data_IF_970828918522
#
_entry.id   IF_970828918522
#
_cell.length_a   1.000
_cell.length_b   1.000
_cell.length_c   1.000
_cell.angle_alpha   90.00
_cell.angle_beta   90.00
_cell.angle_gamma   90.00
#
_symmetry.space_group_name_H-M   'P 1'
#
loop_
_entity.id
_entity.type
_entity.pdbx_description
1 polymer ?
#
# COMPACT_ATOMS: atom_id res chain seq x y z
N UNK A 1 -31.36 -4.02 81.35
CA UNK A 1 -31.91 -3.29 82.00
C UNK A 1 -31.76 -2.30 81.84
N UNK A 2 -33.08 -0.81 81.25
CA UNK A 2 -33.05 0.07 81.10
C UNK A 2 -33.11 0.78 79.69
N UNK A 3 -33.60 2.04 79.28
CA UNK A 3 -35.03 2.07 78.66
C UNK A 3 -34.91 3.07 77.75
N UNK A 4 -35.85 3.21 77.17
CA UNK A 4 -36.61 3.70 75.95
C UNK A 4 -35.88 5.36 75.27
N UNK A 5 -35.69 5.78 74.32
CA UNK A 5 -36.65 6.40 73.90
C UNK A 5 -36.37 6.83 72.34
N UNK A 6 -37.85 6.92 71.77
CA UNK A 6 -37.98 6.99 70.01
C UNK A 6 -37.63 8.29 69.61
N UNK A 7 -37.43 8.76 68.95
CA UNK A 7 -37.43 9.96 68.10
C UNK A 7 -37.28 9.96 66.67
N UNK A 8 -38.84 9.94 66.34
CA UNK A 8 -38.88 10.09 64.96
C UNK A 8 -38.82 11.89 64.34
N UNK A 9 -37.78 11.90 63.34
CA UNK A 9 -37.40 13.07 63.19
C UNK A 9 -38.14 13.07 61.06
N UNK A 10 -38.66 14.45 61.38
CA UNK A 10 -39.63 14.90 60.19
C UNK A 10 -39.18 14.40 58.66
N UNK A 11 -40.07 13.87 57.95
CA UNK A 11 -40.01 13.71 56.19
C UNK A 11 -39.80 15.37 55.87
N UNK A 12 -38.78 15.63 54.76
CA UNK A 12 -39.01 17.13 53.88
C UNK A 12 -39.08 16.26 53.35
N UNK A 13 -39.67 16.01 52.34
CA UNK A 13 -39.57 16.08 50.64
C UNK A 13 -39.21 17.31 50.01
N UNK A 14 -37.79 17.15 49.28
CA UNK A 14 -37.92 17.87 48.18
C UNK A 14 -38.06 17.16 46.74
N UNK A 15 -39.09 17.34 46.13
CA UNK A 15 -38.90 17.57 44.90
C UNK A 15 -38.24 17.94 44.03
N UNK A 16 -37.48 17.31 43.29
CA UNK A 16 -36.50 18.38 42.25
C UNK A 16 -36.46 16.88 40.72
N UNK A 17 -37.64 17.65 39.92
CA UNK A 17 -37.88 16.97 38.54
C UNK A 17 -37.03 17.49 37.60
N UNK A 18 -36.18 16.48 37.55
CA UNK A 18 -34.93 16.93 36.65
C UNK A 18 -34.71 15.83 35.97
N UNK A 19 -35.30 15.51 34.62
CA UNK A 19 -35.23 14.24 33.92
C UNK A 19 -34.00 15.02 32.66
N UNK A 20 -33.19 14.46 33.08
CA UNK A 20 -31.83 14.03 31.83
C UNK A 20 -31.18 12.41 31.97
N UNK A 21 -32.06 11.20 31.07
CA UNK A 21 -30.99 10.11 31.20
C UNK A 21 -30.03 10.40 30.43
N UNK A 22 -28.77 10.56 30.63
CA UNK A 22 -27.94 10.17 29.63
C UNK A 22 -26.92 9.40 29.95
N UNK A 23 -26.92 7.80 30.14
CA UNK A 23 -26.19 7.14 30.17
C UNK A 23 -25.05 7.74 29.07
N UNK A 24 -23.82 7.47 29.54
CA UNK A 24 -22.57 7.77 28.83
C UNK A 24 -22.16 5.84 28.11
N UNK A 25 -22.66 5.82 26.93
CA UNK A 25 -22.67 4.98 25.82
C UNK A 25 -21.14 5.05 26.00
N UNK A 26 -20.64 3.53 25.94
CA UNK A 26 -19.41 3.53 25.81
C UNK A 26 -19.35 3.78 24.22
N UNK A 27 -18.64 4.92 23.63
CA UNK A 27 -18.29 5.07 22.29
C UNK A 27 -16.39 3.82 22.65
N UNK A 28 -16.63 2.94 22.37
CA UNK A 28 -15.75 1.78 21.53
C UNK A 28 -15.81 2.28 20.33
N UNK A 29 -15.06 3.55 19.90
CA UNK A 29 -14.40 3.62 19.04
C UNK A 29 -13.61 2.47 18.63
N UNK A 30 -13.57 1.22 18.74
CA UNK A 30 -13.08 0.23 17.70
C UNK A 30 -13.60 0.41 16.14
N UNK A 31 -12.85 1.05 15.33
CA UNK A 31 -12.72 1.49 14.09
C UNK A 31 -11.52 0.27 14.21
N UNK A 32 -11.57 -1.33 14.10
CA UNK A 32 -10.76 -2.50 13.17
C UNK A 32 -10.78 -1.46 11.64
N UNK A 33 -9.83 -1.25 11.60
CA UNK A 33 -9.02 -1.66 10.40
C UNK A 33 -7.40 -2.10 11.00
N UNK A 34 -7.24 -3.74 10.67
CA UNK A 34 -5.96 -4.04 10.60
C UNK A 34 -5.71 -3.76 8.87
N UNK A 35 -5.54 -2.49 8.48
CA UNK A 35 -4.50 -2.53 6.82
C UNK A 35 -3.56 -4.06 7.54
N UNK A 36 -3.92 -4.86 6.26
CA UNK A 36 -2.80 -5.37 6.47
C UNK A 36 -1.58 -4.64 6.22
N UNK A 37 -0.95 -4.21 6.67
CA UNK A 37 0.82 -3.32 6.94
C UNK A 37 0.94 -3.96 5.43
N UNK A 38 1.13 -3.17 3.93
CA UNK A 38 1.54 -3.67 2.79
C UNK A 38 3.31 -4.35 2.65
N UNK A 39 2.63 -5.55 2.30
CA UNK A 39 4.35 -5.65 2.64
C UNK A 39 5.26 -5.98 0.96
N UNK A 40 4.82 -5.09 -0.25
CA UNK A 40 5.82 -5.23 -1.22
C UNK A 40 5.07 -3.85 -1.51
N UNK A 41 6.35 -3.35 -2.46
CA UNK A 41 5.89 -1.87 -3.17
C UNK A 41 4.84 -1.96 -4.14
N UNK A 42 4.41 -1.10 -4.38
CA UNK A 42 3.37 -1.52 -5.69
C UNK A 42 4.05 -0.22 -7.12
N UNK A 43 3.98 -0.99 -7.96
CA UNK A 43 4.06 -0.42 -9.57
C UNK A 43 2.78 0.58 -9.91
N UNK A 44 3.04 1.51 -10.22
CA UNK A 44 2.12 2.50 -10.21
C UNK A 44 1.82 2.99 -11.82
N UNK A 45 3.13 2.86 -12.56
CA UNK A 45 3.10 3.50 -13.83
C UNK A 45 4.24 3.08 -14.51
N UNK A 46 4.31 2.86 -15.60
CA UNK A 46 5.17 2.10 -16.30
C UNK A 46 5.26 2.89 -18.08
N UNK A 47 5.91 3.13 -18.02
CA UNK A 47 6.13 3.80 -19.87
C UNK A 47 7.78 2.94 -20.49
N UNK A 48 7.23 2.73 -21.79
CA UNK A 48 8.00 1.33 -22.59
C UNK A 48 8.27 2.39 -23.76
N UNK A 49 9.44 2.77 -24.04
CA UNK A 49 10.13 3.64 -25.03
C UNK A 49 11.05 2.93 -25.80
N UNK A 50 10.78 2.08 -27.02
CA UNK A 50 11.80 1.33 -27.85
C UNK A 50 12.90 2.41 -28.71
N UNK A 51 14.07 1.91 -27.97
CA UNK A 51 15.32 2.44 -28.33
C UNK A 51 15.82 1.77 -29.97
N UNK A 52 15.95 0.84 -29.66
CA UNK A 52 16.40 -0.11 -30.98
C UNK A 52 15.91 -1.24 -31.19
N UNK A 53 15.70 -1.63 -32.21
CA UNK A 53 15.14 -3.52 -32.74
C UNK A 53 14.96 -4.27 -31.54
N UNK A 54 14.21 -4.69 -30.35
CA UNK A 54 13.62 -5.70 -29.81
C UNK A 54 14.16 -5.06 -28.62
N UNK A 55 14.63 -3.27 -28.54
CA UNK A 55 15.24 -3.27 -27.23
C UNK A 55 14.81 -1.63 -26.71
N UNK A 56 14.29 -1.98 -25.35
CA UNK A 56 13.59 -0.64 -24.54
C UNK A 56 13.90 -0.26 -23.96
N UNK A 57 13.63 1.14 -23.15
CA UNK A 57 14.01 1.95 -22.19
C UNK A 57 12.54 1.75 -21.28
N UNK A 58 12.63 1.81 -19.55
CA UNK A 58 11.39 1.30 -19.25
C UNK A 58 11.62 2.09 -17.82
N UNK A 59 10.76 3.15 -18.19
CA UNK A 59 10.48 4.25 -16.89
C UNK A 59 9.54 3.34 -15.77
N UNK A 60 9.84 3.46 -14.81
CA UNK A 60 8.82 2.56 -13.63
C UNK A 60 8.51 3.12 -12.43
N UNK A 61 7.36 3.79 -12.18
CA UNK A 61 7.06 4.61 -11.09
C UNK A 61 6.64 3.79 -10.48
N UNK A 62 6.87 3.69 -8.83
CA UNK A 62 6.91 2.75 -7.60
C UNK A 62 6.22 3.58 -6.65
N UNK A 63 6.02 3.01 -5.79
CA UNK A 63 4.72 3.85 -4.63
C UNK A 63 5.48 2.29 -3.66
N UNK A 64 5.40 2.74 -2.62
CA UNK A 64 5.99 1.57 -1.02
C UNK A 64 5.31 2.43 0.06
N UNK A 65 5.09 1.60 0.94
CA UNK A 65 4.80 2.28 2.64
C UNK A 65 6.18 2.11 3.27
N UNK A 66 7.05 2.34 3.04
CA UNK A 66 8.30 2.17 3.58
C UNK A 66 8.99 3.71 3.73
N UNK A 67 9.05 4.00 5.43
CA UNK A 67 9.39 5.39 5.74
C UNK A 67 10.94 5.14 6.37
N UNK A 68 11.98 4.30 6.35
CA UNK A 68 13.15 4.41 6.78
C UNK A 68 14.29 3.25 5.85
N UNK A 69 15.35 3.55 5.91
CA UNK A 69 16.35 2.96 5.10
C UNK A 69 16.63 1.89 5.52
N UNK A 70 15.70 1.30 6.71
CA UNK A 70 16.16 -0.34 7.32
C UNK A 70 15.22 -1.12 6.15
N UNK A 71 14.54 -0.95 5.64
CA UNK A 71 13.47 -1.65 4.85
C UNK A 71 12.75 -0.65 3.44
N UNK A 72 13.21 -0.99 2.28
CA UNK A 72 12.70 -0.62 1.29
C UNK A 72 12.62 -1.20 -0.15
N UNK A 73 12.16 -0.61 -1.19
CA UNK A 73 12.13 -1.53 -2.61
C UNK A 73 13.25 -1.85 -3.32
N UNK A 74 13.90 -2.76 -3.25
CA UNK A 74 15.59 -3.09 -4.00
C UNK A 74 15.22 -3.04 -5.34
N UNK A 75 13.84 -3.29 -6.10
CA UNK A 75 14.15 -3.37 -7.26
C UNK A 75 12.57 -3.71 -7.81
N UNK A 76 12.56 -3.96 -9.17
CA UNK A 76 11.41 -4.58 -9.81
C UNK A 76 12.20 -5.73 -10.95
N UNK A 77 10.81 -6.37 -11.52
CA UNK A 77 11.42 -7.61 -12.84
C UNK A 77 9.97 -7.36 -13.86
N UNK A 78 10.58 -7.12 -15.37
CA UNK A 78 9.63 -7.06 -16.52
C UNK A 78 9.45 -8.52 -16.76
N UNK A 79 8.38 -8.73 -16.85
CA UNK A 79 7.44 -10.12 -17.07
C UNK A 79 6.82 -10.17 -18.89
N UNK A 80 7.24 -11.43 -19.48
CA UNK A 80 6.55 -11.43 -20.75
C UNK A 80 5.09 -12.16 -19.80
N UNK A 81 3.74 -12.34 -21.02
CA UNK A 81 2.58 -13.23 -20.71
C UNK A 81 2.56 -14.63 -20.24
N UNK A 82 3.49 -15.16 -20.40
CA UNK A 82 3.90 -16.22 -19.72
C UNK A 82 4.92 -16.29 -18.27
N UNK A 83 5.23 -15.34 -17.79
CA UNK A 83 5.88 -15.05 -17.02
C UNK A 83 7.25 -15.31 -16.60
N UNK A 84 7.61 -15.63 -17.64
CA UNK A 84 9.23 -15.46 -18.21
C UNK A 84 9.83 -13.90 -17.54
N UNK A 85 10.93 -13.71 -16.93
CA UNK A 85 11.55 -12.71 -16.93
C UNK A 85 12.33 -12.04 -18.06
N UNK A 86 12.04 -11.20 -18.45
CA UNK A 86 12.83 -10.59 -19.61
C UNK A 86 13.71 -9.54 -18.91
N UNK A 87 13.32 -8.80 -17.95
CA UNK A 87 14.96 -8.36 -17.14
C UNK A 87 14.38 -8.11 -15.97
N UNK A 88 15.83 -7.89 -14.76
CA UNK A 88 15.30 -7.10 -13.26
C UNK A 88 16.25 -5.79 -13.57
N UNK A 89 15.75 -4.62 -12.44
CA UNK A 89 16.47 -3.51 -12.18
C UNK A 89 16.58 -3.51 -10.50
N UNK A 90 17.72 -3.55 -9.70
CA UNK A 90 18.21 -3.44 -8.53
C UNK A 90 18.08 -1.73 -8.34
N UNK A 91 17.90 -1.06 -7.12
CA UNK A 91 17.81 -0.45 -6.24
C UNK A 91 18.65 -0.36 -5.39
N UNK A 92 20.23 0.15 -4.91
CA UNK A 92 20.86 0.16 -4.16
C UNK A 92 20.64 0.87 -2.47
N UNK A 93 19.58 1.67 -2.95
CA UNK A 93 19.30 3.02 -1.73
C UNK A 93 17.49 2.97 -1.81
N UNK A 94 17.48 3.56 -0.46
CA UNK A 94 16.02 3.42 -0.20
C UNK A 94 15.64 5.26 -1.16
N UNK A 95 14.08 5.20 -0.74
CA UNK A 95 13.69 6.47 -1.27
C UNK A 95 12.48 6.66 -0.56
N UNK A 96 12.93 6.72 0.67
CA UNK A 96 11.54 6.99 1.73
C UNK A 96 11.15 8.18 1.75
N UNK A 97 12.12 9.13 1.02
CA UNK A 97 11.82 10.94 1.09
C UNK A 97 11.08 11.15 -0.06
N UNK A 98 10.70 10.21 -1.03
CA UNK A 98 10.44 10.70 -2.45
C UNK A 98 8.93 9.49 -2.72
N UNK A 99 8.14 9.71 -2.34
CA UNK A 99 7.37 8.37 -2.44
C UNK A 99 6.06 9.04 -3.55
N UNK A 100 5.25 8.88 -4.95
CA UNK A 100 6.34 7.80 -4.95
C UNK A 100 7.39 8.50 -5.61
N UNK A 101 8.24 7.47 -6.97
CA UNK A 101 9.46 7.85 -7.29
C UNK A 101 9.62 6.78 -8.88
N UNK A 102 10.17 7.83 -9.70
CA UNK A 102 10.21 7.05 -10.73
C UNK A 102 11.74 6.65 -11.46
N UNK A 103 11.99 5.72 -11.52
CA UNK A 103 13.64 5.51 -12.10
C UNK A 103 13.73 4.52 -13.89
N UNK A 104 14.35 4.50 -14.16
CA UNK A 104 14.73 3.96 -15.77
C UNK A 104 15.73 3.23 -15.61
N UNK A 105 14.98 1.92 -16.42
CA UNK A 105 16.41 0.68 -16.58
C UNK A 105 16.25 0.81 -17.99
N UNK A 106 17.70 1.00 -19.09
CA UNK A 106 17.72 1.30 -20.47
C UNK A 106 18.23 -0.01 -20.85
N UNK A 107 18.34 -0.53 -22.20
CA UNK A 107 18.60 -1.54 -22.64
C UNK A 107 18.05 -3.10 -22.46
N UNK A 108 16.55 -2.77 -22.12
CA UNK A 108 15.67 -4.18 -21.63
C UNK A 108 15.28 -4.82 -23.18
N UNK A 109 15.38 -6.15 -23.50
CA UNK A 109 15.55 -6.58 -24.71
C UNK A 109 14.54 -7.07 -24.46
N UNK A 110 13.01 -7.36 -25.48
CA UNK A 110 11.82 -7.79 -25.55
C UNK A 110 11.76 -8.20 -26.60
N UNK A 111 11.59 -9.37 -26.86
CA UNK A 111 11.24 -10.44 -28.48
C UNK A 111 9.98 -9.35 -29.10
N UNK A 112 10.26 -9.70 -30.30
CA UNK A 112 9.16 -8.98 -31.48
C UNK A 112 7.69 -10.00 -31.03
N UNK A 113 7.91 -11.22 -30.64
CA UNK A 113 6.43 -11.88 -29.97
C UNK A 113 5.98 -11.47 -28.73
N UNK A 114 6.30 -11.18 -28.06
CA UNK A 114 6.08 -10.71 -26.67
C UNK A 114 5.19 -9.50 -27.21
N UNK A 115 3.52 -9.46 -26.96
CA UNK A 115 2.61 -8.71 -26.92
C UNK A 115 2.25 -6.99 -25.75
N UNK A 116 2.78 -7.62 -25.02
CA UNK A 116 2.64 -7.51 -23.09
C UNK A 116 3.46 -7.70 -22.76
N UNK A 117 3.74 -6.84 -21.52
CA UNK A 117 4.61 -6.86 -20.47
C UNK A 117 3.82 -6.32 -19.43
N UNK A 118 4.29 -7.24 -17.90
CA UNK A 118 4.24 -6.71 -16.29
C UNK A 118 5.19 -6.65 -15.81
N UNK A 119 4.94 -5.33 -15.10
CA UNK A 119 6.27 -5.01 -14.05
C UNK A 119 5.60 -5.26 -12.73
N UNK A 120 6.28 -5.60 -11.83
CA UNK A 120 6.31 -6.29 -10.83
C UNK A 120 7.52 -5.39 -9.78
N UNK A 121 7.15 -4.78 -8.82
CA UNK A 121 8.00 -4.54 -7.42
C UNK A 121 8.13 -5.34 -6.55
N UNK A 122 9.67 -5.21 -6.05
CA UNK A 122 10.63 -6.42 -5.02
C UNK A 122 10.52 -5.54 -3.71
N UNK A 123 10.19 -6.50 -2.81
CA UNK A 123 10.50 -5.71 -1.46
C UNK A 123 11.84 -6.80 -0.97
N UNK A 124 12.60 -6.24 0.18
CA UNK A 124 13.85 -6.98 0.68
C UNK A 124 13.73 -7.95 1.28
N UNK A 125 12.64 -8.24 1.98
CA UNK A 125 12.34 -9.29 3.01
C UNK A 125 11.17 -10.68 2.38
N UNK A 126 10.19 -10.02 1.84
CA UNK A 126 9.22 -10.77 1.19
C UNK A 126 9.38 -11.01 -0.58
N UNK A 127 10.46 -10.30 -1.17
CA UNK A 127 10.63 -10.93 -2.58
C UNK A 127 9.71 -9.32 -3.33
N UNK A 128 9.50 -10.50 -4.45
CA UNK A 128 8.00 -9.64 -5.26
C UNK A 128 6.90 -10.28 -5.08
N UNK A 129 5.79 -8.82 -5.32
CA UNK A 129 4.96 -8.85 -5.09
C UNK A 129 3.94 -7.71 -5.06
N UNK A 130 2.80 -7.11 -4.73
CA UNK A 130 2.14 -5.88 -4.71
C UNK A 130 1.02 -5.45 -5.70
N UNK A 131 1.01 -4.35 -6.04
CA UNK A 131 0.15 -4.03 -7.40
C UNK A 131 1.22 -4.15 -8.35
N UNK A 132 1.08 -4.85 -9.28
CA UNK A 132 1.54 -4.61 -11.03
C UNK A 132 1.23 -4.03 -11.86
N UNK A 133 1.57 -3.52 -12.95
CA UNK A 133 1.23 -2.94 -14.23
C UNK A 133 1.49 -3.51 -15.56
N UNK A 134 0.81 -3.41 -16.44
CA UNK A 134 0.92 -4.38 -17.68
C UNK A 134 0.37 -3.32 -18.83
N UNK A 135 1.27 -3.42 -19.78
CA UNK A 135 1.49 -2.46 -21.02
C UNK A 135 1.59 -3.33 -22.04
N UNK A 136 0.85 -2.80 -23.42
CA UNK A 136 1.06 -3.27 -24.66
C UNK A 136 2.91 -3.18 -24.74
N UNK A 137 3.13 -3.68 -25.40
CA UNK A 137 4.68 -3.54 -26.06
C UNK A 137 4.62 -2.58 -27.72
N UNK A 138 5.35 -1.46 -27.44
CA UNK A 138 5.25 -0.71 -28.81
C UNK A 138 5.94 -1.19 -30.00
N UNK A 139 4.95 -2.09 -30.58
CA UNK A 139 5.45 -2.62 -32.20
C UNK A 139 5.42 -1.36 -33.75
N UNK A 140 6.54 -1.86 -34.10
CA UNK A 140 6.47 -0.58 -35.72
C UNK A 140 4.97 -1.23 -36.39
N UNK A 141 4.15 -0.49 -36.84
CA UNK A 141 3.23 -0.66 -37.27
C UNK A 141 3.96 -1.45 -38.66
N UNK A 142 3.13 -2.53 -39.15
CA UNK A 142 3.63 -3.16 -40.31
C UNK A 142 3.03 -2.38 -41.56
N UNK A 143 4.00 -1.73 -41.99
CA UNK A 143 3.20 -0.86 -43.01
C UNK A 143 2.67 -2.40 -43.98
N UNK A 144 1.31 -1.93 -44.54
CA UNK A 144 0.70 -3.28 -45.32
C UNK A 144 1.47 -3.62 -46.79
#
# INVERSE_FOLDING_TARGET
MRAHLAGIAAATALVVAGCTGSTPAQTTSSAGGSETAQRHPDILEVDLTRTAPETFSVAVTVSSPYDSPSRYADGWRVLDEDGVVLGEHTLTHDHAGEQPFTRTQSGLTIPDDVAEVTVEGRDQEYGYGGGTVTVPVPHEATSP
#
